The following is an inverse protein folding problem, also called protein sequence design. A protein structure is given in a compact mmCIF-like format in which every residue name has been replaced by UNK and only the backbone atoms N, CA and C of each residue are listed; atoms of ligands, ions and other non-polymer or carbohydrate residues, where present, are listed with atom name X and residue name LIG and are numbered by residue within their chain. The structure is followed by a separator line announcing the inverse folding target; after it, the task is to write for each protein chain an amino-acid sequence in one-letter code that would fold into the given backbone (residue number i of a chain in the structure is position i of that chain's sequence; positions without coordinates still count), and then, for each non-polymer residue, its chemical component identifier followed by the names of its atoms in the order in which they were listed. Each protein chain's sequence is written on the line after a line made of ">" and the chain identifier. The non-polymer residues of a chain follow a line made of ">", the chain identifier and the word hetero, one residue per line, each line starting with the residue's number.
data_IF_590939157180
#
_entry.id   IF_590939157180
#
_cell.length_a   1.000
_cell.length_b   1.000
_cell.length_c   1.000
_cell.angle_alpha   90.00
_cell.angle_beta   90.00
_cell.angle_gamma   90.00
#
_symmetry.space_group_name_H-M   'P 1'
#
loop_
_entity.id
_entity.type
_entity.pdbx_description
1 polymer ?
#
# COMPACT_ATOMS: atom_id res chain seq x y z
N UNK A 1 -3.73 12.14 6.94
CA UNK A 1 -4.05 10.67 6.36
C UNK A 1 -3.70 11.08 4.73
N UNK A 2 -3.16 10.58 4.11
CA UNK A 2 -2.96 11.32 2.35
C UNK A 2 -4.24 10.27 2.15
N UNK A 3 -3.98 9.12 1.89
CA UNK A 3 -4.97 7.98 1.48
C UNK A 3 -6.69 8.21 1.43
N UNK A 4 -7.04 9.06 2.80
CA UNK A 4 -8.43 9.63 2.90
C UNK A 4 -8.33 10.93 2.30
N UNK A 5 -7.75 11.63 1.67
CA UNK A 5 -7.68 12.43 1.15
C UNK A 5 -7.67 12.25 -0.37
N UNK A 6 -6.67 11.97 -0.84
CA UNK A 6 -7.21 11.39 -1.95
C UNK A 6 -8.45 10.38 -2.46
N UNK A 7 -8.77 9.34 -1.94
CA UNK A 7 -9.88 8.35 -2.35
C UNK A 7 -11.27 9.26 -1.66
N UNK A 8 -11.28 10.49 -0.94
CA UNK A 8 -12.57 11.12 -0.41
C UNK A 8 -12.95 12.16 -1.95
N UNK A 9 -11.47 12.52 -2.81
CA UNK A 9 -12.18 13.66 -4.11
C UNK A 9 -12.45 12.82 -4.88
N UNK A 10 -12.67 11.20 -4.94
CA UNK A 10 -12.96 10.63 -5.87
C UNK A 10 -14.15 9.75 -6.05
N UNK A 11 -14.81 10.09 -5.08
CA UNK A 11 -15.98 9.43 -4.11
C UNK A 11 -17.10 10.51 -3.75
N UNK A 12 -18.67 10.55 -4.76
CA UNK A 12 -19.98 11.18 -4.17
C UNK A 12 -20.18 10.84 -2.95
N UNK A 13 -20.01 9.71 -2.29
CA UNK A 13 -20.15 9.72 -0.70
C UNK A 13 -18.94 9.04 0.35
N UNK A 14 -18.53 9.45 0.98
CA UNK A 14 -17.44 8.84 1.95
C UNK A 14 -18.21 8.21 3.12
N UNK A 15 -17.77 6.64 3.24
CA UNK A 15 -18.56 6.02 4.48
C UNK A 15 -17.43 6.72 5.50
N UNK A 16 -17.87 6.55 7.08
CA UNK A 16 -17.16 6.82 8.32
C UNK A 16 -16.09 6.06 7.97
N UNK A 17 -16.29 4.87 7.75
CA UNK A 17 -15.30 3.58 7.77
C UNK A 17 -14.45 4.06 7.09
N UNK A 18 -14.22 5.01 6.02
CA UNK A 18 -13.26 5.20 4.99
C UNK A 18 -12.15 6.02 5.91
N UNK A 19 -12.84 7.32 6.93
CA UNK A 19 -12.21 7.76 7.68
C UNK A 19 -11.41 6.89 8.79
N UNK A 20 -12.53 6.05 9.51
CA UNK A 20 -11.42 5.67 10.85
C UNK A 20 -11.15 4.07 10.21
N UNK A 21 -10.76 3.28 9.45
CA UNK A 21 -10.02 2.26 8.85
C UNK A 21 -8.93 2.63 10.32
N UNK A 22 -7.92 3.33 9.51
CA UNK A 22 -6.41 3.56 9.85
C UNK A 22 -6.59 3.05 11.62
N UNK A 23 -7.73 3.63 12.33
CA UNK A 23 -7.99 3.15 13.94
C UNK A 23 -7.69 2.10 13.55
N UNK A 24 -9.05 0.90 13.11
CA UNK A 24 -9.33 -0.38 13.17
C UNK A 24 -7.80 -1.19 12.68
N UNK A 25 -6.75 -0.86 11.48
CA UNK A 25 -5.73 -1.03 11.37
C UNK A 25 -4.89 -1.12 12.21
N UNK A 26 -4.64 -0.07 13.45
CA UNK A 26 -4.00 0.17 14.55
C UNK A 26 -4.43 -0.85 15.78
N UNK A 27 -5.62 -1.05 15.56
CA UNK A 27 -5.53 -2.03 16.78
C UNK A 27 -5.74 -3.21 16.40
N UNK A 28 -5.86 -3.94 15.28
CA UNK A 28 -5.88 -5.22 14.28
C UNK A 28 -3.83 -5.62 14.75
N UNK A 29 -3.34 -4.34 14.47
CA UNK A 29 -1.41 -4.73 14.76
C UNK A 29 -1.22 -4.89 16.04
N UNK A 30 -1.41 -4.23 16.86
CA UNK A 30 -1.41 -3.93 18.48
C UNK A 30 -2.33 -4.93 19.34
N UNK A 31 -3.13 -5.36 19.01
CA UNK A 31 -3.81 -6.99 19.44
C UNK A 31 -2.75 -7.82 19.69
N UNK A 32 -1.73 -7.96 18.76
CA UNK A 32 -0.83 -9.54 18.80
C UNK A 32 0.84 -9.31 19.47
N UNK A 33 0.92 -8.04 19.99
CA UNK A 33 1.95 -7.57 20.23
C UNK A 33 3.23 -7.53 19.11
N UNK A 34 2.33 -7.27 17.66
CA UNK A 34 3.72 -7.21 17.11
C UNK A 34 5.08 -6.46 16.64
N UNK A 35 5.91 -6.90 16.90
CA UNK A 35 6.95 -6.57 16.31
C UNK A 35 7.23 -5.81 15.42
N UNK A 36 7.07 -6.44 13.82
CA UNK A 36 6.85 -6.30 12.75
C UNK A 36 6.08 -5.99 11.87
N UNK A 37 5.61 -5.37 10.52
CA UNK A 37 4.42 -5.28 9.58
C UNK A 37 4.93 -5.46 8.65
N UNK A 38 5.23 -6.27 7.63
CA UNK A 38 5.69 -6.07 6.17
C UNK A 38 4.07 -5.32 5.46
N UNK A 39 5.19 -4.31 5.22
CA UNK A 39 4.08 -3.91 4.12
C UNK A 39 4.46 -2.53 2.95
N UNK A 40 4.04 -2.46 1.72
CA UNK A 40 4.28 -1.48 0.98
C UNK A 40 4.43 -0.26 1.63
N UNK A 41 5.15 0.50 0.40
CA UNK A 41 5.27 2.27 1.28
C UNK A 41 4.18 3.21 1.18
N UNK A 42 3.00 2.38 0.52
CA UNK A 42 1.44 3.51 1.18
C UNK A 42 0.96 3.24 2.25
N UNK A 43 1.62 2.24 3.01
CA UNK A 43 0.79 2.29 4.56
C UNK A 43 2.30 2.69 5.31
N UNK A 44 3.04 3.16 5.18
CA UNK A 44 3.92 3.90 6.07
C UNK A 44 3.26 4.76 6.64
N UNK A 45 2.74 5.43 6.53
CA UNK A 45 1.77 6.30 7.34
C UNK A 45 0.41 5.92 8.37
N UNK A 46 0.03 4.81 7.46
CA UNK A 46 -0.98 4.32 9.02
C UNK A 46 -0.09 3.23 10.09
N UNK A 47 0.93 2.36 9.63
CA UNK A 47 1.77 2.28 10.59
C UNK A 47 2.65 3.45 11.40
N UNK A 48 3.15 4.23 11.32
CA UNK A 48 3.32 5.46 11.63
C UNK A 48 1.80 5.97 13.15
N UNK A 49 0.98 6.04 12.23
CA UNK A 49 -0.53 6.14 13.44
C UNK A 49 -0.31 4.82 14.28
N UNK A 50 -0.38 3.84 13.83
CA UNK A 50 -0.54 2.75 15.04
C UNK A 50 0.72 2.35 16.08
N UNK A 51 2.05 3.26 15.88
CA UNK A 51 2.94 3.79 16.46
C UNK A 51 2.97 4.64 17.79
N UNK A 52 2.19 5.75 16.81
CA UNK A 52 2.03 7.17 18.07
C UNK A 52 0.43 6.10 18.99
N UNK A 53 0.02 5.56 18.52
CA UNK A 53 -1.00 4.82 19.15
C UNK A 53 -0.51 3.96 20.49
N UNK A 54 0.34 3.39 20.36
CA UNK A 54 0.66 2.14 21.16
C UNK A 54 2.05 3.25 22.36
N UNK A 55 2.78 4.45 21.58
CA UNK A 55 3.16 5.23 23.04
C UNK A 55 2.58 5.95 23.36
N UNK A 56 1.05 6.42 23.03
CA UNK A 56 -0.17 7.24 23.69
C UNK A 56 -0.32 6.33 24.99
N UNK A 57 -0.79 5.60 24.22
CA UNK A 57 -1.42 4.45 25.51
C UNK A 57 -0.26 4.30 26.57
N UNK A 58 0.77 3.80 25.83
CA UNK A 58 1.80 3.18 27.22
C UNK A 58 2.43 4.57 28.15
N UNK A 59 2.74 5.53 27.58
CA UNK A 59 2.53 7.06 28.31
C UNK A 59 1.53 7.34 29.42
N UNK A 60 0.02 6.76 28.73
CA UNK A 60 -1.13 7.10 29.57
C UNK A 60 -1.37 6.22 30.46
N UNK A 61 -0.89 5.09 30.51
CA UNK A 61 -1.02 4.08 31.16
C UNK A 61 0.13 3.55 32.40
N UNK A 62 1.44 4.23 31.79
CA UNK A 62 2.48 4.31 32.81
C UNK A 62 3.06 3.01 33.07
N UNK A 63 3.05 2.22 32.17
CA UNK A 63 3.92 0.74 31.92
C UNK A 63 3.60 0.75 29.97
N UNK A 64 5.10 -0.25 29.81
CA UNK A 64 4.87 -0.53 28.63
C UNK A 64 3.95 -1.85 27.94
N UNK A 65 2.44 -1.75 27.64
CA UNK A 65 1.41 -2.67 27.81
C UNK A 65 1.36 -3.08 25.98
N UNK A 66 1.68 -1.85 25.75
CA UNK A 66 1.83 -2.61 23.76
C UNK A 66 3.16 -2.45 23.11
N UNK A 67 3.16 -3.04 22.54
CA UNK A 67 4.63 -3.39 21.64
C UNK A 67 3.62 -2.15 20.28
N UNK A 68 5.80 -1.32 20.06
CA UNK A 68 5.42 -0.60 19.33
C UNK A 68 6.18 -1.09 17.80
N UNK A 69 5.02 -1.32 17.08
CA UNK A 69 5.27 -2.13 15.38
C UNK A 69 6.14 -1.05 14.95
N UNK A 70 6.97 -1.91 13.96
CA UNK A 70 8.32 -0.92 13.45
C UNK A 70 7.11 -1.80 11.52
N UNK A 71 7.43 -0.86 10.69
CA UNK A 71 7.07 -1.05 9.30
C UNK A 71 8.23 -1.75 8.87
N UNK A 72 8.01 -2.76 7.67
CA UNK A 72 9.08 -3.34 6.47
C UNK A 72 8.55 -3.02 5.54
N UNK A 73 9.41 -2.89 4.48
CA UNK A 73 9.20 -2.26 3.47
C UNK A 73 10.02 -3.31 2.87
N UNK A 74 9.45 -4.20 1.65
CA UNK A 74 10.78 -5.22 1.18
C UNK A 74 11.58 -3.71 0.28
N UNK A 75 12.93 -4.64 0.19
CA UNK A 75 13.89 -4.04 -0.37
C UNK A 75 13.54 -4.30 -2.14
N UNK A 76 12.84 -5.12 -2.50
CA UNK A 76 12.43 -5.06 -3.96
C UNK A 76 11.18 -5.64 -3.84
N UNK A 77 10.19 -5.22 -5.19
CA UNK A 77 8.82 -5.04 -5.08
C UNK A 77 8.29 -4.70 -4.69
N UNK A 78 8.60 -3.50 -3.59
CA UNK A 78 7.56 -2.56 -2.24
C UNK A 78 6.88 -2.10 -3.20
N UNK A 79 6.48 -1.18 -4.34
CA UNK A 79 6.08 -0.57 -5.54
C UNK A 79 6.03 -1.06 -6.48
N UNK A 80 5.28 -1.78 -7.09
CA UNK A 80 4.63 -2.24 -8.55
C UNK A 80 4.09 -1.08 -9.63
N UNK A 81 4.61 -0.65 -10.75
CA UNK A 81 4.19 0.16 -11.36
C UNK A 81 3.17 -0.53 -12.46
N UNK A 82 2.14 0.51 -12.88
CA UNK A 82 0.64 0.09 -13.35
C UNK A 82 2.06 -0.12 -15.14
N UNK A 83 1.37 -1.53 -16.06
CA UNK A 83 2.13 -1.44 -16.78
C UNK A 83 1.44 -0.08 -18.48
N UNK A 84 0.16 0.07 -18.17
CA UNK A 84 0.35 1.13 -18.92
C UNK A 84 -0.09 2.37 -18.79
N UNK A 85 0.30 3.06 -17.15
CA UNK A 85 0.64 4.38 -16.43
C UNK A 85 1.44 3.88 -15.81
N UNK A 86 2.85 4.10 -15.93
CA UNK A 86 4.53 3.76 -15.55
C UNK A 86 4.53 4.89 -14.47
N UNK A 87 3.38 5.51 -14.13
CA UNK A 87 3.91 6.85 -13.03
C UNK A 87 2.90 6.55 -12.13
N UNK A 88 1.84 5.83 -12.64
CA UNK A 88 0.99 5.10 -11.24
C UNK A 88 1.41 3.81 -10.92
N UNK A 89 1.07 3.58 -9.35
CA UNK A 89 1.52 2.19 -8.64
C UNK A 89 0.48 1.40 -9.36
N UNK A 90 0.44 0.24 -9.87
CA UNK A 90 -0.45 -1.41 -10.32
C UNK A 90 -1.53 -1.12 -9.01
N UNK A 91 -3.01 -1.16 -9.29
CA UNK A 91 -4.01 -1.36 -8.52
C UNK A 91 -5.06 -2.20 -8.93
N UNK A 92 -5.56 -3.00 -7.99
CA UNK A 92 -6.98 -3.85 -7.89
C UNK A 92 -7.72 -2.78 -7.99
N UNK A 93 -7.96 -2.12 -7.76
CA UNK A 93 -9.47 -0.93 -7.54
C UNK A 93 -9.38 0.28 -8.62
N UNK A 94 -7.99 0.38 -9.73
CA UNK A 94 -8.47 1.76 -10.73
C UNK A 94 -8.61 0.65 -11.85
N UNK A 95 -9.75 0.88 -13.13
CA UNK A 95 -10.28 0.41 -13.73
C UNK A 95 -8.16 0.39 -14.95
N UNK A 96 -7.44 -0.56 -14.79
CA UNK A 96 -6.38 -1.10 -15.95
C UNK A 96 -5.99 -2.36 -16.18
N UNK A 97 -7.60 -3.15 -17.07
CA UNK A 97 -7.42 -3.71 -17.22
C UNK A 97 -5.99 -4.55 -17.61
N UNK A 98 -5.12 -3.79 -18.81
CA UNK A 98 -4.76 -3.98 -19.20
C UNK A 98 -3.08 -3.65 -18.43
N UNK A 99 -3.37 -2.43 -17.50
CA UNK A 99 -2.33 -1.72 -16.61
C UNK A 99 -1.43 -2.87 -15.34
N UNK A 100 -2.47 -3.85 -15.20
CA UNK A 100 -2.38 -5.34 -13.78
C UNK A 100 -2.21 -6.32 -14.38
N UNK A 101 -1.30 -7.03 -13.71
CA UNK A 101 -1.49 -8.66 -13.73
C UNK A 101 -2.08 -8.97 -12.52
N UNK A 102 -3.14 -10.10 -12.96
CA UNK A 102 -3.81 -10.47 -12.06
C UNK A 102 -2.95 -12.22 -11.63
N UNK A 103 -2.95 -12.77 -10.29
CA UNK A 103 -2.74 -13.65 -10.04
C UNK A 103 -3.31 -15.39 -10.74
N UNK A 104 -4.69 -14.57 -10.86
CA UNK A 104 -5.30 -16.01 -12.14
C UNK A 104 -5.15 -16.07 -13.40
N UNK A 105 -4.68 -14.23 -13.70
CA UNK A 105 -4.59 -14.40 -15.31
C UNK A 105 -3.79 -15.41 -16.20
N UNK A 106 -4.99 -15.78 -17.52
CA UNK A 106 -4.64 -16.91 -18.15
C UNK A 106 -2.55 -16.76 -18.50
N UNK A 107 -2.11 -17.79 -18.84
CA UNK A 107 -0.87 -17.45 -19.52
C UNK A 107 -0.53 -16.54 -20.81
N UNK A 108 -1.54 -16.62 -21.52
CA UNK A 108 -2.22 -15.87 -22.92
C UNK A 108 -2.07 -14.38 -22.54
N UNK A 109 -3.06 -14.07 -21.28
CA UNK A 109 -3.40 -12.76 -21.16
C UNK A 109 -2.31 -12.55 -20.67
N UNK A 110 -1.23 -12.54 -19.62
CA UNK A 110 -0.10 -12.28 -19.19
C UNK A 110 0.86 -11.62 -20.17
N UNK A 111 0.82 -12.78 -21.45
CA UNK A 111 1.97 -12.42 -22.33
C UNK A 111 1.74 -11.38 -22.99
N UNK A 112 0.30 -11.08 -23.29
CA UNK A 112 -0.54 -10.04 -24.22
C UNK A 112 -0.28 -9.22 -23.43
N UNK A 113 -0.46 -8.60 -22.03
CA UNK A 113 -0.29 -7.70 -21.45
C UNK A 113 1.18 -6.99 -21.38
N UNK A 114 2.30 -7.75 -21.18
CA UNK A 114 3.54 -7.55 -21.03
C UNK A 114 4.08 -7.28 -22.70
N UNK A 115 3.63 -8.05 -23.29
CA UNK A 115 3.81 -7.49 -25.24
C UNK A 115 3.13 -6.14 -25.35
N UNK A 116 2.41 -5.62 -24.29
CA UNK A 116 1.47 -3.76 -24.61
C UNK A 116 2.26 -3.19 -23.63
N UNK A 117 2.76 -3.39 -22.77
CA UNK A 117 3.33 -2.56 -21.52
C UNK A 117 4.35 -1.68 -22.24
N UNK A 118 3.83 0.13 -21.44
CA UNK A 118 4.52 1.09 -21.73
C UNK A 118 6.18 1.13 -22.25
N UNK A 119 6.82 1.22 -22.82
CA UNK A 119 8.48 2.09 -22.80
C UNK A 119 8.60 2.88 -22.78
N UNK A 120 10.26 3.50 -23.17
CA UNK A 120 10.64 4.34 -23.79
C UNK A 120 10.75 4.19 -25.57
N UNK A 121 11.47 5.20 -26.17
CA UNK A 121 12.06 4.80 -27.34
C UNK A 121 13.27 4.38 -27.69
N UNK A 122 14.16 3.79 -26.36
CA UNK A 122 15.07 3.40 -26.53
C UNK A 122 15.74 2.44 -26.93
N UNK A 123 16.47 1.77 -27.39
CA UNK A 123 16.84 0.31 -27.77
C UNK A 123 17.31 -0.13 -26.93
N UNK A 124 17.79 -0.06 -25.97
CA UNK A 124 18.44 -1.07 -24.46
C UNK A 124 17.84 -1.01 -23.27
N UNK A 125 18.22 -2.03 -22.38
CA UNK A 125 17.32 -2.30 -21.28
C UNK A 125 18.53 -1.87 -20.13
N UNK A 126 18.14 -0.94 -19.94
CA UNK A 126 18.82 -0.78 -18.43
C UNK A 126 17.92 -0.10 -17.40
N UNK A 127 18.50 -0.27 -16.23
CA UNK A 127 17.82 0.15 -14.79
C UNK A 127 17.94 1.68 -14.21
N UNK A 128 17.39 2.73 -14.75
CA UNK A 128 16.97 4.33 -15.12
C UNK A 128 16.09 4.65 -13.94
N UNK A 129 15.81 4.50 -12.82
CA UNK A 129 14.37 4.94 -12.18
C UNK A 129 14.41 6.37 -11.79
#
# INVERSE_FOLDING_TARGET
>A
MTQFKDKSERAEFISAGLFTYPALQAADILLYDTDVVPVGDDQRQHIELARDVAQRFNSRVGRDVLVVPKHVIPPVGARIMDLQEPGNKMSKSLESPQGTILVLDDPKAIEKKIKRAVTDADNEVRFDP
#
